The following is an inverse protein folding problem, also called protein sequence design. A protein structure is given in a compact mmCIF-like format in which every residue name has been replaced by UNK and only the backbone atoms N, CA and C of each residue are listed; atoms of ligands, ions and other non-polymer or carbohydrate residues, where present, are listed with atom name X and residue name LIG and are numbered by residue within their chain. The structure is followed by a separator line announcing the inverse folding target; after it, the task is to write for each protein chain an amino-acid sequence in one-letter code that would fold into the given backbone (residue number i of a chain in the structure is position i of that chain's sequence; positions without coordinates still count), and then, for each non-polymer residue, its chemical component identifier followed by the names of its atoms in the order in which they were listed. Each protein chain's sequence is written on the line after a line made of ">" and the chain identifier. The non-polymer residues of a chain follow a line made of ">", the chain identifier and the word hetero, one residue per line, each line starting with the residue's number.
data_IF_334897325310
#
_entry.id   IF_334897325310
#
_cell.length_a   1.000
_cell.length_b   1.000
_cell.length_c   1.000
_cell.angle_alpha   90.00
_cell.angle_beta   90.00
_cell.angle_gamma   90.00
#
_symmetry.space_group_name_H-M   'P 1'
#
loop_
_entity.id
_entity.type
_entity.pdbx_description
1 polymer ?
#
# COMPACT_ATOMS: atom_id res chain seq x y z
N UNK A 1 2.74 31.04 -9.22
CA UNK A 1 2.65 30.85 -10.89
C UNK A 1 2.75 29.93 -11.16
N UNK A 2 1.30 29.42 -11.34
CA UNK A 2 1.53 27.80 -12.08
C UNK A 2 2.11 27.91 -13.11
N UNK A 3 2.74 26.95 -13.14
CA UNK A 3 3.71 26.13 -14.16
C UNK A 3 2.63 25.12 -14.71
N UNK A 4 2.18 25.75 -15.93
CA UNK A 4 1.16 24.67 -17.13
C UNK A 4 2.45 23.79 -17.40
N UNK A 5 2.33 22.55 -16.84
CA UNK A 5 3.00 21.39 -17.57
C UNK A 5 2.14 21.66 -18.56
N UNK A 6 2.92 21.24 -19.83
CA UNK A 6 2.04 20.42 -21.17
C UNK A 6 1.02 19.40 -21.24
N UNK A 7 0.34 19.11 -21.67
CA UNK A 7 -0.73 18.07 -21.44
C UNK A 7 -0.22 16.74 -21.60
N UNK A 8 0.43 16.68 -22.55
CA UNK A 8 1.11 15.17 -22.41
C UNK A 8 1.91 14.94 -21.63
N UNK A 9 2.74 15.61 -20.83
CA UNK A 9 4.09 15.43 -19.59
C UNK A 9 3.03 15.26 -18.58
N UNK A 10 2.13 16.18 -18.37
CA UNK A 10 0.59 15.30 -17.58
C UNK A 10 -0.08 14.35 -17.68
N UNK A 11 -0.17 13.81 -19.08
CA UNK A 11 -1.26 12.02 -19.40
C UNK A 11 -0.10 11.49 -18.84
N UNK A 12 1.14 11.59 -19.36
CA UNK A 12 2.47 10.70 -18.88
C UNK A 12 2.24 10.35 -17.80
N UNK A 13 2.36 11.33 -16.59
CA UNK A 13 2.85 11.12 -15.39
C UNK A 13 1.89 10.49 -14.90
N UNK A 14 0.24 10.57 -15.25
CA UNK A 14 -0.95 10.43 -14.48
C UNK A 14 -1.23 8.59 -14.69
N UNK A 15 -0.59 8.54 -15.94
CA UNK A 15 -0.43 6.92 -16.56
C UNK A 15 0.81 5.87 -16.16
N UNK A 16 2.02 6.72 -16.12
CA UNK A 16 3.10 6.16 -15.83
C UNK A 16 3.23 6.26 -14.84
N UNK A 17 3.13 6.91 -13.88
CA UNK A 17 3.21 6.52 -12.61
C UNK A 17 2.64 5.72 -11.89
N UNK A 18 1.45 5.63 -11.89
CA UNK A 18 0.29 4.11 -10.93
C UNK A 18 0.82 3.24 -11.33
N UNK A 19 1.27 2.99 -13.27
CA UNK A 19 1.68 1.83 -13.87
C UNK A 19 3.06 1.42 -13.28
N UNK A 20 4.20 2.02 -12.87
CA UNK A 20 5.17 1.77 -12.42
C UNK A 20 5.04 1.54 -10.78
N UNK A 21 4.31 1.67 -10.03
CA UNK A 21 3.97 1.43 -8.28
C UNK A 21 2.94 0.19 -8.63
N UNK A 22 2.36 0.36 -9.10
CA UNK A 22 1.73 -1.26 -9.24
C UNK A 22 2.40 -2.05 -9.90
N UNK A 23 3.60 -2.04 -10.79
CA UNK A 23 4.31 -2.98 -11.67
C UNK A 23 5.30 -3.48 -9.95
N UNK A 24 5.87 -2.34 -9.79
CA UNK A 24 7.09 -2.72 -8.07
C UNK A 24 6.15 -3.58 -7.02
N UNK A 25 4.73 -3.14 -7.10
CA UNK A 25 4.25 -4.08 -6.14
C UNK A 25 4.31 -5.42 -6.11
N UNK A 26 4.30 -5.84 -7.54
CA UNK A 26 3.98 -7.55 -7.92
C UNK A 26 5.25 -8.13 -7.80
N UNK A 27 6.60 -7.31 -7.95
CA UNK A 27 8.07 -7.65 -7.92
C UNK A 27 8.39 -7.94 -6.92
N UNK A 28 8.04 -7.44 -5.69
CA UNK A 28 8.44 -7.45 -3.94
C UNK A 28 8.44 -8.83 -3.86
N UNK A 29 6.98 -9.35 -3.98
CA UNK A 29 6.78 -10.77 -3.28
C UNK A 29 7.46 -11.67 -4.17
N UNK A 30 7.86 -11.27 -5.39
CA UNK A 30 8.86 -12.59 -5.87
C UNK A 30 9.67 -12.50 -5.53
N UNK A 31 10.63 -11.35 -5.04
CA UNK A 31 11.80 -11.48 -4.12
C UNK A 31 11.49 -11.70 -3.22
N UNK A 32 10.70 -11.49 -2.55
CA UNK A 32 10.04 -12.52 -0.88
C UNK A 32 10.33 -13.88 -1.23
N UNK A 33 10.32 -14.27 -2.80
CA UNK A 33 10.18 -16.18 -2.38
C UNK A 33 11.88 -16.27 -2.91
N UNK A 34 12.66 -15.73 -2.93
CA UNK A 34 14.30 -16.10 -3.24
C UNK A 34 14.60 -16.25 -1.63
N UNK A 35 14.25 -15.97 -0.60
CA UNK A 35 14.63 -16.18 0.60
C UNK A 35 13.89 -18.24 1.18
N UNK A 36 14.24 -19.05 1.53
CA UNK A 36 14.07 -20.21 2.10
C UNK A 36 13.20 -20.25 3.39
N UNK A 37 13.73 -19.11 4.07
CA UNK A 37 13.50 -18.66 5.75
C UNK A 37 12.08 -17.78 5.64
N UNK A 38 10.99 -18.39 6.39
CA UNK A 38 10.31 -17.30 6.94
C UNK A 38 10.30 -16.50 7.61
N UNK A 39 11.65 -16.01 8.02
CA UNK A 39 11.93 -14.86 9.05
C UNK A 39 12.48 -13.93 7.41
N UNK A 40 13.51 -14.58 6.10
CA UNK A 40 13.88 -13.81 5.53
C UNK A 40 12.99 -13.28 4.61
N UNK A 41 11.92 -14.13 4.15
CA UNK A 41 10.51 -13.80 3.30
C UNK A 41 10.01 -12.27 4.14
N UNK A 42 9.90 -12.14 5.00
CA UNK A 42 9.06 -11.24 6.11
C UNK A 42 10.22 -9.98 5.75
N UNK A 43 11.66 -10.12 6.18
CA UNK A 43 12.31 -8.94 6.17
C UNK A 43 12.55 -8.48 5.04
N UNK A 44 12.70 -9.58 3.79
CA UNK A 44 12.46 -9.25 2.62
C UNK A 44 11.46 -8.51 2.29
N UNK A 45 10.09 -8.78 2.69
CA UNK A 45 8.71 -7.73 1.98
C UNK A 45 8.53 -6.82 3.37
N UNK A 46 9.14 -6.65 4.06
CA UNK A 46 9.02 -5.23 4.74
C UNK A 46 9.82 -3.98 4.06
N UNK A 47 11.50 -4.56 3.64
CA UNK A 47 12.55 -3.85 3.21
C UNK A 47 11.91 -3.77 1.98
N UNK A 48 10.86 -4.37 1.04
CA UNK A 48 10.40 -3.80 -0.51
C UNK A 48 9.36 -2.78 -0.22
N UNK A 49 8.68 -2.53 0.82
CA UNK A 49 7.84 -1.38 1.45
C UNK A 49 8.52 -0.22 1.63
N UNK A 50 9.40 -0.45 2.30
CA UNK A 50 10.56 0.85 2.12
C UNK A 50 10.77 1.44 1.14
N UNK A 51 11.35 0.14 0.51
CA UNK A 51 12.02 0.45 -1.20
C UNK A 51 11.06 1.39 -2.17
N UNK A 52 9.97 0.88 -2.16
CA UNK A 52 8.66 1.38 -2.76
C UNK A 52 8.31 2.73 -2.22
N UNK A 53 8.34 2.79 -1.04
CA UNK A 53 8.17 4.21 -0.27
C UNK A 53 9.37 5.42 -0.60
N UNK A 54 10.28 4.66 -0.46
CA UNK A 54 11.91 5.68 -0.88
C UNK A 54 12.32 5.94 -2.09
N UNK A 55 11.66 5.15 -3.34
CA UNK A 55 11.20 5.40 -4.64
C UNK A 55 10.15 6.31 -5.13
N UNK A 56 8.91 6.09 -4.33
CA UNK A 56 7.91 7.41 -3.73
C UNK A 56 8.55 8.46 -3.90
N UNK A 57 9.79 9.02 -2.63
CA UNK A 57 10.13 10.12 -2.52
C UNK A 57 10.86 10.81 -3.45
N UNK A 58 11.42 9.42 -3.83
CA UNK A 58 12.76 10.60 -4.89
C UNK A 58 11.63 10.68 -6.72
N UNK A 59 10.96 9.72 -6.60
CA UNK A 59 9.97 10.67 -7.57
C UNK A 59 9.73 11.67 -7.78
N UNK A 60 9.08 11.86 -6.21
CA UNK A 60 8.22 13.45 -6.31
C UNK A 60 9.71 14.71 -6.18
N UNK A 61 10.43 14.54 -5.75
CA UNK A 61 11.73 15.37 -5.78
C UNK A 61 12.58 15.35 -7.37
N UNK A 62 12.51 14.57 -7.90
CA UNK A 62 12.99 14.33 -9.31
C UNK A 62 12.23 15.04 -10.17
N UNK A 63 10.46 14.23 -10.54
CA UNK A 63 9.77 14.58 -11.48
C UNK A 63 8.42 15.61 -11.11
N UNK A 64 8.50 16.46 -9.55
CA UNK A 64 7.38 17.07 -9.27
C UNK A 64 8.19 18.28 -8.25
N UNK A 65 9.35 18.28 -8.16
CA UNK A 65 9.99 19.25 -7.24
C UNK A 65 9.31 19.38 -6.01
N UNK A 66 9.02 18.53 -5.47
CA UNK A 66 8.28 19.38 -4.28
C UNK A 66 8.62 17.81 -3.09
N UNK A 67 8.38 18.46 -1.93
CA UNK A 67 8.25 17.33 -0.42
C UNK A 67 7.26 16.82 -0.22
N UNK A 68 7.42 15.71 0.12
CA UNK A 68 6.64 14.48 0.75
C UNK A 68 5.44 14.95 1.73
N UNK A 69 4.91 16.13 1.89
CA UNK A 69 3.92 16.09 2.75
C UNK A 69 2.78 15.76 3.70
N UNK A 70 2.37 14.30 3.00
CA UNK A 70 1.78 13.25 3.05
C UNK A 70 2.20 12.25 4.16
N UNK A 71 3.17 12.23 3.99
CA UNK A 71 4.16 11.49 4.78
C UNK A 71 4.47 12.20 6.48
N UNK A 72 3.92 13.43 6.60
CA UNK A 72 3.92 13.78 8.69
C UNK A 72 3.91 12.94 8.91
N UNK A 73 4.45 12.01 9.84
CA UNK A 73 4.03 11.00 10.77
C UNK A 73 3.21 12.04 11.85
N UNK A 74 3.29 12.82 12.50
CA UNK A 74 2.68 13.74 13.60
C UNK A 74 1.05 13.44 13.26
N UNK A 75 0.74 13.31 12.21
CA UNK A 75 -0.76 13.65 11.94
C UNK A 75 -0.92 11.96 11.44
N UNK A 76 -0.34 11.39 11.62
CA UNK A 76 -0.67 9.68 10.74
C UNK A 76 -1.04 8.68 11.78
N UNK A 77 -0.75 8.93 13.24
CA UNK A 77 -0.48 8.26 13.85
C UNK A 77 -2.13 7.49 14.13
N UNK A 78 -2.99 8.84 14.70
CA UNK A 78 -4.11 8.72 15.26
C UNK A 78 -5.41 8.00 14.23
N UNK A 79 -5.20 8.73 12.22
CA UNK A 79 -5.51 8.10 11.54
C UNK A 79 -5.29 6.73 11.24
N UNK A 80 -4.22 6.29 11.34
CA UNK A 80 -4.00 4.63 11.06
C UNK A 80 -4.69 4.48 12.36
N UNK A 81 -4.89 4.11 13.15
CA UNK A 81 -5.41 3.69 13.96
C UNK A 81 -6.77 3.78 14.27
N UNK A 82 -7.21 4.43 13.70
CA UNK A 82 -8.66 4.97 13.37
C UNK A 82 -9.26 4.17 12.09
N UNK A 83 -8.19 4.28 11.15
CA UNK A 83 -8.54 3.25 9.54
C UNK A 83 -8.48 2.08 10.25
N UNK A 84 -7.07 1.55 10.77
CA UNK A 84 -7.19 0.16 11.41
C UNK A 84 -8.63 -0.88 12.39
N UNK A 85 -8.85 0.28 13.09
CA UNK A 85 -10.10 -0.01 13.88
C UNK A 85 -11.28 -0.01 12.90
N UNK A 86 -11.52 0.84 12.00
CA UNK A 86 -12.91 0.81 11.16
C UNK A 86 -12.44 -0.53 9.59
N UNK A 87 -11.69 -0.28 9.42
CA UNK A 87 -11.42 -1.67 8.67
C UNK A 87 -11.14 -3.23 9.13
N UNK A 88 -10.86 -2.88 10.16
CA UNK A 88 -11.12 -4.29 11.24
C UNK A 88 -12.75 -4.51 11.65
N UNK A 89 -13.40 -3.52 11.99
CA UNK A 89 -14.50 -3.84 11.86
C UNK A 89 -15.79 -4.31 10.61
N UNK A 90 -15.17 -3.10 9.86
CA UNK A 90 -15.71 -3.60 8.66
C UNK A 90 -15.74 -5.64 8.17
N UNK A 91 -14.83 -6.04 8.40
CA UNK A 91 -14.00 -7.08 7.76
C UNK A 91 -14.90 -7.81 8.89
N UNK A 92 -14.62 -7.89 9.88
CA UNK A 92 -15.76 -8.81 10.91
C UNK A 92 -17.16 -8.46 10.82
N UNK A 93 -18.11 -7.55 10.38
CA UNK A 93 -19.14 -7.21 9.87
C UNK A 93 -19.15 -8.30 8.69
N UNK A 94 -18.80 -8.13 7.76
CA UNK A 94 -18.72 -8.69 6.58
C UNK A 94 -18.87 -10.13 6.26
N UNK A 95 -17.96 -10.75 7.47
CA UNK A 95 -17.57 -12.33 7.63
C UNK A 95 -19.14 -12.58 8.77
N UNK A 96 -19.44 -12.01 9.74
CA UNK A 96 -20.42 -12.33 10.29
C UNK A 96 -21.55 -12.27 9.73
N UNK A 97 -22.25 -11.37 8.97
CA UNK A 97 -23.10 -11.48 7.66
C UNK A 97 -23.18 -13.27 6.84
N UNK A 98 -21.74 -12.80 6.26
CA UNK A 98 -21.18 -14.46 5.29
C UNK A 98 -22.14 -15.73 6.04
N UNK A 99 -21.63 -15.56 7.76
CA UNK A 99 -21.82 -16.59 8.36
C UNK A 99 -23.31 -16.54 8.78
N UNK A 100 -24.34 -15.61 8.95
CA UNK A 100 -25.58 -15.51 9.37
C UNK A 100 -26.44 -16.30 8.18
N UNK A 101 -25.60 -15.77 6.94
CA UNK A 101 -26.43 -16.32 5.74
C UNK A 101 -26.17 -18.01 5.34
N UNK A 102 -25.22 -18.50 6.11
CA UNK A 102 -24.75 -19.94 5.64
C UNK A 102 -24.02 -20.09 5.21
N UNK A 103 -23.36 -19.30 4.64
CA UNK A 103 -22.33 -19.18 3.02
C UNK A 103 -20.43 -19.63 3.83
N UNK A 104 -20.38 -18.99 5.41
CA UNK A 104 -19.04 -19.19 6.05
C UNK A 104 -19.91 -19.96 6.97
N UNK A 105 -18.51 -20.65 7.26
CA UNK A 105 -18.77 -21.85 8.60
C UNK A 105 -17.75 -21.83 8.82
N UNK A 106 -17.30 -21.50 10.50
CA UNK A 106 -16.01 -21.33 11.30
C UNK A 106 -16.18 -22.55 11.70
N UNK A 107 -15.32 -23.85 11.23
CA UNK A 107 -15.07 -25.21 11.26
C UNK A 107 -13.90 -25.37 12.90
N UNK A 108 -13.07 -24.46 12.65
CA UNK A 108 -11.84 -24.39 13.91
C UNK A 108 -10.96 -22.72 13.61
N UNK A 109 -10.50 -22.45 15.00
CA UNK A 109 -9.80 -21.42 15.02
C UNK A 109 -8.62 -21.55 15.21
N UNK A 110 -7.34 -21.53 13.95
CA UNK A 110 -6.20 -22.17 14.43
C UNK A 110 -5.35 -20.64 13.94
N UNK A 111 -4.93 -20.32 15.04
CA UNK A 111 -3.93 -19.35 14.72
C UNK A 111 -2.38 -19.30 14.56
N UNK A 112 -1.84 -19.37 12.92
CA UNK A 112 -0.38 -19.73 12.92
C UNK A 112 0.00 -18.15 12.80
N UNK A 113 0.79 -17.89 13.63
CA UNK A 113 1.72 -16.96 13.76
C UNK A 113 2.45 -16.76 12.57
N UNK A 114 3.25 -17.43 11.77
CA UNK A 114 3.65 -17.27 10.59
C UNK A 114 3.59 -16.93 9.83
N UNK A 115 2.18 -17.68 9.22
CA UNK A 115 0.99 -17.05 8.14
C UNK A 115 0.84 -15.80 8.41
N UNK A 116 0.10 -15.16 9.65
CA UNK A 116 -0.16 -14.04 9.83
C UNK A 116 0.75 -12.75 9.89
N UNK A 117 2.16 -13.32 10.17
CA UNK A 117 3.54 -11.97 10.27
C UNK A 117 3.10 -12.27 8.84
N UNK A 118 3.54 -13.17 7.65
CA UNK A 118 3.84 -13.36 6.04
C UNK A 118 2.75 -12.37 5.59
N UNK A 119 1.45 -12.64 5.69
CA UNK A 119 0.70 -12.10 5.16
C UNK A 119 0.53 -10.57 5.37
N UNK A 120 0.76 -10.06 6.70
CA UNK A 120 0.58 -8.81 6.88
C UNK A 120 1.68 -8.12 6.23
N UNK A 121 2.92 -8.81 6.18
CA UNK A 121 3.84 -8.15 5.81
C UNK A 121 3.74 -7.93 4.21
N UNK A 122 3.00 -9.06 3.56
CA UNK A 122 2.49 -8.77 2.08
C UNK A 122 1.53 -7.79 1.82
N UNK A 123 0.49 -7.46 2.60
CA UNK A 123 -0.78 -6.65 2.49
C UNK A 123 0.03 -5.01 3.17
N UNK A 124 1.33 -5.04 3.60
CA UNK A 124 2.08 -3.88 4.17
C UNK A 124 2.19 -3.34 2.25
N UNK A 125 2.72 -4.24 1.43
CA UNK A 125 3.12 -3.83 0.18
C UNK A 125 2.04 -3.21 -0.95
N UNK A 126 1.11 -4.12 -0.36
CA UNK A 126 -0.26 -3.09 -1.59
C UNK A 126 -1.10 -2.28 -0.48
N UNK A 127 -1.02 -2.00 0.66
CA UNK A 127 -1.33 -0.83 1.06
C UNK A 127 -0.28 0.49 1.23
N UNK A 128 1.00 0.32 1.05
CA UNK A 128 1.91 1.32 0.84
C UNK A 128 1.82 1.52 -0.44
N UNK A 129 1.35 0.97 -1.92
CA UNK A 129 1.18 0.96 -3.04
C UNK A 129 -0.23 1.63 -3.71
N UNK A 130 -1.09 1.25 -2.91
CA UNK A 130 -2.42 2.05 -3.16
C UNK A 130 -2.34 3.43 -2.55
N UNK A 131 -1.97 3.79 -1.44
CA UNK A 131 -1.36 5.04 -0.95
C UNK A 131 -1.07 5.90 -1.59
N UNK A 132 -0.14 5.25 -2.08
CA UNK A 132 1.20 5.93 -3.05
C UNK A 132 0.52 6.40 -4.72
N UNK A 133 -0.14 5.04 -4.79
CA UNK A 133 -1.56 5.00 -6.39
C UNK A 133 -2.65 6.21 -6.40
N UNK A 134 -3.25 6.53 -5.10
CA UNK A 134 -4.53 6.73 -5.18
C UNK A 134 -4.08 8.40 -4.68
N UNK A 135 -3.69 8.39 -3.64
CA UNK A 135 -3.38 9.29 -2.68
C UNK A 135 -2.25 10.34 -2.76
N UNK A 136 -1.10 10.12 -3.29
CA UNK A 136 -0.17 10.04 -3.62
C UNK A 136 0.10 10.99 -5.19
N UNK A 137 -0.47 9.98 -6.15
CA UNK A 137 -0.67 10.26 -7.68
C UNK A 137 -2.10 10.60 -7.56
N UNK A 138 -3.03 9.82 -8.18
CA UNK A 138 -4.80 10.18 -8.56
C UNK A 138 -5.06 11.37 -8.29
N UNK A 139 -5.67 11.07 -7.06
CA UNK A 139 -6.37 11.93 -6.06
C UNK A 139 -5.61 13.46 -6.19
N UNK A 140 -4.30 13.53 -5.87
CA UNK A 140 -3.43 15.30 -6.31
C UNK A 140 -3.87 15.30 -7.65
N UNK A 141 -3.46 14.85 -8.86
CA UNK A 141 -3.71 15.41 -10.09
C UNK A 141 -5.09 15.62 -10.58
N UNK A 142 -5.84 15.29 -9.67
CA UNK A 142 -7.24 15.44 -10.17
C UNK A 142 -7.60 16.84 -9.77
N UNK A 143 -6.92 17.07 -8.70
CA UNK A 143 -7.37 18.06 -7.43
C UNK A 143 -6.29 20.11 -8.31
N UNK A 144 -5.42 19.56 -9.03
CA UNK A 144 -4.45 20.69 -9.13
C UNK A 144 -4.87 20.98 -10.56
#
# INVERSE_FOLDING_TARGET
>A
MKQTMPLWKWITLIILGPLFFLFLSQIVPIVGTLSNSWIGKTVLLFLGSFVILGLYVLYLKVFEKRTPYELKLKTSLPNLLLGFTIGGLFIVCAVGILALFGVYRIEAITIDWIDLILNFAMLSIVAVSEEIIFRGLLFRMIND
#
